data_IF_066502077807
#
_entry.id   IF_066502077807
#
_cell.length_a   1.000
_cell.length_b   1.000
_cell.length_c   1.000
_cell.angle_alpha   90.00
_cell.angle_beta   90.00
_cell.angle_gamma   90.00
#
_symmetry.space_group_name_H-M   'P 1'
#
loop_
_entity.id
_entity.type
_entity.pdbx_description
1 polymer ?
#
# COMPACT_ATOMS: atom_id res chain seq x y z
N UNK A 1 -18.14 21.64 -3.09
CA UNK A 1 -16.87 21.25 -3.23
C UNK A 1 -16.47 19.91 -3.45
N UNK A 2 -15.27 20.11 -3.81
CA UNK A 2 -14.27 18.44 -4.72
C UNK A 2 -13.66 17.72 -3.55
N UNK A 3 -13.86 17.04 -3.52
CA UNK A 3 -13.38 15.78 -2.49
C UNK A 3 -12.23 14.67 -3.15
N UNK A 4 -10.91 14.67 -2.87
CA UNK A 4 -10.12 14.00 -3.81
C UNK A 4 -10.47 12.51 -2.37
N UNK A 5 -10.35 11.53 -3.52
CA UNK A 5 -9.78 9.99 -2.98
C UNK A 5 -9.53 8.86 -3.30
N UNK A 6 -8.87 7.90 -2.88
CA UNK A 6 -8.63 6.89 -3.28
C UNK A 6 -10.14 5.69 -3.09
N UNK A 7 -9.96 5.08 -4.24
CA UNK A 7 -11.48 3.93 -4.56
C UNK A 7 -10.90 2.95 -4.14
N UNK A 8 -11.56 2.52 -3.29
CA UNK A 8 -11.69 1.19 -2.55
C UNK A 8 -11.99 -0.13 -3.09
N UNK A 9 -11.77 -1.00 -4.00
CA UNK A 9 -11.65 -2.25 -4.86
C UNK A 9 -13.27 -2.78 -4.44
N UNK A 10 -13.91 -2.73 -3.28
CA UNK A 10 -15.28 -2.89 -3.14
C UNK A 10 -16.25 -1.88 -3.91
N UNK A 11 -16.12 -0.26 -3.46
CA UNK A 11 -16.83 0.52 -4.28
C UNK A 11 -16.19 0.48 -5.81
N UNK A 12 -15.41 0.30 -5.81
CA UNK A 12 -15.51 -0.32 -8.02
C UNK A 12 -15.96 -1.54 -8.73
N UNK A 13 -16.45 -2.21 -7.46
CA UNK A 13 -17.09 -3.48 -7.61
C UNK A 13 -18.38 -2.81 -7.72
N UNK A 14 -18.69 -2.07 -6.49
CA UNK A 14 -20.08 -2.28 -6.53
C UNK A 14 -20.28 -0.87 -7.73
N UNK A 15 -20.05 0.19 -7.92
CA UNK A 15 -20.25 1.01 -8.86
C UNK A 15 -19.83 0.42 -10.12
N UNK A 16 -19.68 -0.89 -10.59
CA UNK A 16 -19.62 -1.62 -11.74
C UNK A 16 -20.89 -2.21 -12.39
N UNK A 17 -21.10 -1.81 -13.53
CA UNK A 17 -22.02 -2.68 -14.35
C UNK A 17 -21.99 -3.88 -15.00
N UNK A 18 -20.77 -4.00 -15.30
CA UNK A 18 -20.37 -5.37 -15.78
C UNK A 18 -18.70 -5.44 -15.56
N UNK A 19 -18.62 -7.37 -15.50
CA UNK A 19 -17.58 -7.90 -14.81
C UNK A 19 -16.77 -8.08 -16.10
N UNK A 20 -16.09 -7.48 -17.06
CA UNK A 20 -15.20 -8.08 -18.70
C UNK A 20 -13.97 -9.04 -17.99
N UNK A 21 -14.61 -10.10 -18.54
CA UNK A 21 -13.71 -11.45 -18.37
C UNK A 21 -13.06 -11.99 -19.78
N UNK A 22 -13.60 -10.98 -21.31
CA UNK A 22 -13.47 -11.53 -22.15
C UNK A 22 -12.35 -9.77 -23.05
N UNK A 23 -10.92 -10.69 -23.36
CA UNK A 23 -10.59 -9.18 -23.92
C UNK A 23 -11.11 -9.16 -25.82
N UNK A 24 -11.80 -9.43 -26.16
CA UNK A 24 -12.62 -9.84 -27.29
C UNK A 24 -13.56 -8.63 -27.13
N UNK A 25 -13.62 -7.70 -28.88
CA UNK A 25 -14.49 -6.99 -28.62
C UNK A 25 -16.15 -6.94 -29.28
N UNK A 26 -15.99 -7.99 -30.09
CA UNK A 26 -17.35 -8.58 -30.75
C UNK A 26 -17.20 -9.76 -30.64
N UNK A 27 -18.57 -10.38 -30.96
CA UNK A 27 -19.07 -11.56 -30.85
C UNK A 27 -18.11 -12.83 -31.72
N UNK A 28 -18.10 -13.99 -31.92
CA UNK A 28 -17.56 -15.07 -32.48
C UNK A 28 -17.72 -14.72 -34.43
N UNK A 29 -19.19 -14.18 -34.70
CA UNK A 29 -19.53 -13.96 -35.59
C UNK A 29 -19.09 -12.28 -35.98
N UNK A 30 -18.67 -11.69 -35.15
CA UNK A 30 -18.18 -10.77 -35.96
C UNK A 30 -19.85 -9.59 -35.74
N UNK A 31 -20.57 -9.77 -35.56
CA UNK A 31 -22.01 -8.93 -36.02
C UNK A 31 -22.21 -8.10 -34.94
N UNK A 32 -22.41 -8.58 -33.40
CA UNK A 32 -22.56 -7.48 -32.15
C UNK A 32 -21.75 -7.59 -31.51
N UNK A 33 -21.58 -6.45 -30.60
CA UNK A 33 -20.26 -6.67 -29.36
C UNK A 33 -20.60 -7.68 -28.70
N UNK A 34 -19.78 -8.16 -27.79
CA UNK A 34 -19.35 -8.98 -27.14
C UNK A 34 -19.97 -9.19 -25.90
N UNK A 35 -21.15 -9.65 -25.47
CA UNK A 35 -21.39 -9.80 -23.52
C UNK A 35 -20.20 -10.52 -22.76
N UNK A 36 -19.87 -9.25 -21.64
CA UNK A 36 -18.43 -9.83 -20.76
C UNK A 36 -17.69 -9.33 -21.51
N UNK A 37 -17.36 -8.37 -22.93
CA UNK A 37 -16.23 -8.08 -23.76
C UNK A 37 -16.28 -6.88 -22.90
N UNK A 38 -14.76 -6.23 -23.86
CA UNK A 38 -14.42 -4.78 -23.43
C UNK A 38 -15.73 -4.00 -24.09
N UNK A 39 -16.35 -4.33 -25.44
CA UNK A 39 -17.24 -3.11 -25.74
C UNK A 39 -18.67 -3.59 -25.38
N UNK A 40 -18.85 -4.07 -24.25
CA UNK A 40 -19.88 -4.39 -23.68
C UNK A 40 -21.57 -3.22 -23.78
N UNK A 41 -22.46 -3.23 -24.23
CA UNK A 41 -23.38 -2.70 -24.05
C UNK A 41 -24.04 -2.41 -22.95
N UNK A 42 -23.63 -2.98 -21.82
CA UNK A 42 -23.97 -1.96 -20.44
C UNK A 42 -23.14 -1.12 -20.36
N UNK A 43 -21.92 -0.67 -20.91
CA UNK A 43 -20.81 0.46 -20.53
C UNK A 43 -21.24 1.56 -21.45
N UNK A 44 -21.94 1.23 -22.57
CA UNK A 44 -22.17 2.60 -23.33
C UNK A 44 -22.39 1.61 -24.88
N UNK A 45 -22.69 2.56 -25.78
CA UNK A 45 -22.89 2.55 -27.10
C UNK A 45 -21.88 3.41 -28.34
N UNK A 46 -21.29 2.80 -28.69
CA UNK A 46 -20.91 3.62 -30.04
C UNK A 46 -21.63 3.57 -31.66
N UNK A 47 -22.50 2.50 -31.41
CA UNK A 47 -23.09 2.58 -32.67
C UNK A 47 -24.22 3.55 -32.39
N UNK A 48 -25.21 4.12 -33.37
CA UNK A 48 -26.47 4.79 -33.61
C UNK A 48 -27.77 3.59 -33.57
N UNK A 49 -27.40 2.66 -33.95
CA UNK A 49 -28.32 1.60 -34.05
C UNK A 49 -28.88 0.98 -32.69
N UNK A 50 -27.75 0.82 -31.38
CA UNK A 50 -27.69 0.31 -30.24
C UNK A 50 -28.69 1.66 -29.34
N UNK A 51 -28.64 1.24 -28.16
CA UNK A 51 -28.78 2.28 -26.51
C UNK A 51 -28.05 1.02 -25.99
N UNK A 52 -27.90 2.33 -24.99
CA UNK A 52 -26.95 1.71 -23.52
C UNK A 52 -28.17 0.63 -23.14
N UNK A 53 -27.01 -0.61 -22.58
CA UNK A 53 -28.62 -1.48 -21.87
C UNK A 53 -28.50 -0.82 -20.00
N UNK A 54 -27.93 0.01 -19.98
CA UNK A 54 -27.88 0.34 -18.19
C UNK A 54 -29.00 2.16 -18.72
N UNK A 55 -28.75 2.87 -19.34
CA UNK A 55 -29.49 3.91 -18.79
C UNK A 55 -30.17 4.27 -20.15
N UNK A 56 -30.53 3.04 -21.43
CA UNK A 56 -31.54 3.26 -22.80
C UNK A 56 -31.12 4.36 -23.65
N UNK A 57 -30.29 5.68 -23.04
CA UNK A 57 -29.72 6.69 -23.69
C UNK A 57 -28.86 6.39 -24.99
N UNK A 58 -28.89 7.21 -25.96
CA UNK A 58 -28.18 7.15 -26.91
C UNK A 58 -26.60 7.35 -27.08
N UNK A 59 -26.31 7.32 -27.90
CA UNK A 59 -24.51 7.61 -27.81
C UNK A 59 -23.90 9.19 -27.75
N UNK A 60 -24.92 10.05 -27.70
CA UNK A 60 -24.67 11.43 -27.58
C UNK A 60 -25.22 11.87 -26.20
N UNK A 61 -26.15 11.05 -25.46
CA UNK A 61 -26.62 11.60 -24.24
C UNK A 61 -26.22 10.57 -23.35
N UNK A 62 -25.50 9.23 -23.33
CA UNK A 62 -25.40 8.20 -22.62
C UNK A 62 -23.95 8.60 -22.11
N UNK A 63 -23.83 9.15 -20.17
CA UNK A 63 -22.26 9.20 -20.20
C UNK A 63 -21.46 8.46 -19.76
N UNK A 64 -21.85 6.79 -20.48
CA UNK A 64 -20.73 5.45 -19.93
C UNK A 64 -20.73 5.09 -18.68
N UNK A 65 -20.76 4.05 -18.62
CA UNK A 65 -20.75 3.17 -17.38
C UNK A 65 -19.61 2.53 -17.23
N UNK A 66 -19.29 2.17 -15.81
CA UNK A 66 -18.03 1.86 -15.27
C UNK A 66 -18.51 0.39 -15.48
N UNK A 67 -17.36 -0.63 -15.89
CA UNK A 67 -16.92 -1.72 -15.88
C UNK A 67 -15.51 -2.16 -14.61
N UNK A 68 -15.62 -3.31 -14.09
CA UNK A 68 -14.34 -3.41 -13.83
C UNK A 68 -14.06 -4.79 -14.20
N UNK A 69 -12.55 -5.26 -13.99
CA UNK A 69 -11.37 -6.65 -14.12
C UNK A 69 -11.36 -6.97 -13.12
N UNK A 70 -11.33 -8.31 -12.75
CA UNK A 70 -11.37 -8.65 -11.27
C UNK A 70 -9.63 -9.45 -12.04
N UNK A 71 -8.56 -8.83 -10.94
CA UNK A 71 -7.53 -9.29 -11.50
C UNK A 71 -6.85 -10.69 -10.12
N UNK A 72 -6.35 -11.57 -11.26
CA UNK A 72 -6.08 -13.24 -10.27
C UNK A 72 -4.98 -12.18 -8.83
N UNK A 73 -4.14 -11.67 -8.84
CA UNK A 73 -3.27 -11.29 -8.02
C UNK A 73 -3.23 -9.38 -8.17
N UNK A 74 -2.92 -8.84 -7.03
CA UNK A 74 -2.77 -7.52 -6.80
C UNK A 74 -1.03 -7.12 -7.33
N UNK A 75 -1.20 -5.75 -7.89
CA UNK A 75 -0.05 -5.44 -8.91
C UNK A 75 -0.01 -4.16 -8.04
N UNK A 76 1.22 -3.72 -7.93
CA UNK A 76 1.63 -2.13 -7.58
C UNK A 76 1.32 -1.38 -8.56
N UNK A 77 0.42 -0.23 -7.96
CA UNK A 77 -0.21 0.97 -8.91
C UNK A 77 1.64 2.03 -9.30
N UNK A 78 1.72 1.87 -10.83
CA UNK A 78 2.75 2.88 -11.27
C UNK A 78 3.00 4.18 -10.34
N UNK A 79 1.64 5.49 -10.50
CA UNK A 79 1.99 6.50 -9.15
C UNK A 79 2.19 6.19 -8.13
N UNK A 80 1.57 4.86 -7.44
CA UNK A 80 1.78 5.07 -6.17
C UNK A 80 3.03 4.16 -5.07
N UNK A 81 3.51 3.49 -6.49
CA UNK A 81 4.70 2.66 -5.79
C UNK A 81 5.77 3.30 -5.00
N UNK A 82 5.88 4.63 -5.22
CA UNK A 82 6.93 5.33 -4.15
C UNK A 82 6.53 5.42 -3.13
N UNK A 83 5.01 5.95 -3.00
CA UNK A 83 4.35 6.31 -1.88
C UNK A 83 4.40 4.64 -1.19
N UNK A 84 4.32 3.77 -1.45
CA UNK A 84 3.87 2.77 -0.99
C UNK A 84 4.90 2.17 -0.48
N UNK A 85 6.36 2.33 -1.34
CA UNK A 85 7.82 2.51 -0.38
C UNK A 85 8.12 3.15 0.68
N UNK A 86 7.90 4.36 0.90
CA UNK A 86 7.88 4.68 1.71
C UNK A 86 7.38 4.10 2.97
N UNK A 87 6.06 4.47 3.23
CA UNK A 87 4.97 3.50 4.02
C UNK A 87 5.68 2.35 4.70
N UNK A 88 6.16 0.92 3.63
CA UNK A 88 7.06 0.23 4.37
C UNK A 88 8.42 0.56 4.85
N UNK A 89 8.84 1.71 4.70
CA UNK A 89 10.11 2.05 5.30
C UNK A 89 9.70 2.33 6.57
N UNK A 90 8.80 2.54 7.29
CA UNK A 90 8.01 3.37 8.16
C UNK A 90 7.36 2.16 9.37
N UNK A 91 6.96 0.81 8.48
CA UNK A 91 6.42 0.04 9.19
C UNK A 91 7.14 -1.10 9.43
N UNK A 92 6.91 -2.10 10.04
CA UNK A 92 7.01 -3.21 10.54
C UNK A 92 6.56 -4.42 9.62
N UNK A 93 7.66 -5.08 8.65
CA UNK A 93 6.86 -6.11 7.65
C UNK A 93 6.78 -7.37 9.11
N UNK A 94 6.58 -7.43 10.02
CA UNK A 94 5.99 -8.68 10.89
C UNK A 94 4.96 -7.88 11.64
N UNK A 95 4.81 -6.94 12.25
CA UNK A 95 3.80 -6.75 13.42
C UNK A 95 3.04 -5.40 12.34
N UNK A 96 3.22 -5.00 11.16
CA UNK A 96 2.42 -4.29 10.79
C UNK A 96 2.02 -2.87 11.66
N UNK A 97 3.26 -2.42 12.59
CA UNK A 97 3.55 -1.29 12.93
C UNK A 97 4.48 -0.24 12.86
N UNK A 98 4.45 1.40 12.92
CA UNK A 98 5.27 1.91 13.00
C UNK A 98 6.24 1.88 13.60
N UNK A 99 7.43 1.96 12.98
CA UNK A 99 8.96 1.62 14.11
C UNK A 99 9.24 2.90 15.08
N UNK A 100 8.90 4.04 14.84
CA UNK A 100 8.84 5.46 15.80
C UNK A 100 7.61 5.69 16.77
N UNK A 101 7.79 5.99 17.57
CA UNK A 101 6.94 6.55 18.58
C UNK A 101 7.07 8.07 19.02
N UNK A 102 5.86 8.81 19.56
CA UNK A 102 5.97 9.84 20.08
C UNK A 102 7.14 10.27 21.64
N UNK A 103 7.57 8.70 22.37
CA UNK A 103 8.28 9.07 22.98
C UNK A 103 9.84 8.64 23.24
N UNK A 104 9.49 7.86 22.12
CA UNK A 104 11.27 7.33 22.08
C UNK A 104 12.03 8.10 20.79
N UNK A 105 11.14 9.27 19.98
CA UNK A 105 11.84 9.89 19.07
C UNK A 105 11.24 11.62 18.67
N UNK A 106 12.28 12.33 19.24
CA UNK A 106 11.91 13.36 19.37
C UNK A 106 11.50 14.22 17.72
N UNK A 107 12.19 13.65 16.98
CA UNK A 107 11.83 14.23 15.59
C UNK A 107 10.64 13.65 15.25
N UNK A 108 9.69 12.95 15.69
CA UNK A 108 8.65 11.92 15.36
C UNK A 108 7.93 12.96 16.21
N UNK A 109 7.80 13.16 17.67
CA UNK A 109 7.00 13.82 18.43
C UNK A 109 7.09 15.52 17.69
N UNK A 110 8.30 15.88 17.16
CA UNK A 110 7.78 17.35 16.21
C UNK A 110 6.96 17.17 14.75
N UNK A 111 6.68 15.80 14.53
CA UNK A 111 6.49 16.03 13.31
C UNK A 111 4.82 15.85 13.63
N UNK A 112 4.54 15.32 14.90
CA UNK A 112 3.42 15.00 15.33
C UNK A 112 2.45 16.18 14.98
N UNK A 113 3.30 17.41 15.66
CA UNK A 113 2.88 18.83 15.68
C UNK A 113 2.35 19.74 14.84
N UNK A 114 2.87 19.02 13.23
CA UNK A 114 2.92 19.52 11.90
C UNK A 114 1.15 19.15 11.62
N UNK A 115 0.89 20.82 11.03
CA UNK A 115 -0.84 20.64 10.67
C UNK A 115 -1.09 20.06 9.16
N UNK A 116 0.17 20.30 8.41
CA UNK A 116 0.30 19.92 7.11
C UNK A 116 0.60 18.39 6.84
N UNK A 117 -0.38 17.96 6.18
CA UNK A 117 -0.46 16.18 6.54
C UNK A 117 0.64 15.70 5.50
N UNK A 118 0.91 16.61 4.49
CA UNK A 118 2.56 16.43 3.36
C UNK A 118 3.53 16.53 3.75
N UNK A 119 4.08 17.34 4.99
CA UNK A 119 4.98 17.93 5.74
C UNK A 119 5.29 17.16 6.60
N UNK A 120 3.87 16.11 7.42
CA UNK A 120 3.81 15.60 8.26
C UNK A 120 4.60 14.17 8.05
N UNK A 121 3.86 13.77 6.53
CA UNK A 121 4.48 12.38 6.21
C UNK A 121 5.81 12.68 5.49
N UNK A 122 6.26 13.39 5.46
CA UNK A 122 7.60 13.34 5.08
C UNK A 122 8.68 13.62 6.27
N UNK A 123 8.41 13.90 7.06
CA UNK A 123 8.72 14.08 8.77
C UNK A 123 9.11 12.82 9.43
N UNK A 124 7.78 12.22 9.58
CA UNK A 124 7.79 10.88 9.64
C UNK A 124 8.22 9.46 9.49
N UNK A 125 8.17 10.16 7.61
CA UNK A 125 9.38 9.37 6.87
C UNK A 125 10.68 9.17 7.11
N UNK A 126 11.32 10.59 7.70
CA UNK A 126 12.53 10.76 7.54
C UNK A 126 13.27 10.16 9.39
N UNK A 127 12.03 10.13 10.17
CA UNK A 127 12.42 9.61 11.68
C UNK A 127 12.84 7.93 11.85
N UNK A 128 11.58 7.28 10.50
CA UNK A 128 11.60 5.80 10.12
C UNK A 128 12.74 5.30 9.78
N UNK A 129 13.16 5.96 8.69
CA UNK A 129 13.70 5.03 7.65
C UNK A 129 15.22 4.62 8.11
N UNK A 130 15.66 5.42 9.14
CA UNK A 130 16.97 4.95 9.53
C UNK A 130 16.66 3.90 10.44
N UNK A 131 15.49 3.41 11.11
CA UNK A 131 15.47 2.31 12.02
C UNK A 131 16.11 1.02 11.62
N UNK A 132 16.56 0.44 11.83
CA UNK A 132 16.87 -1.13 11.76
C UNK A 132 16.25 -1.90 12.57
N UNK A 133 15.50 -2.26 13.22
CA UNK A 133 14.68 -3.16 14.48
C UNK A 133 13.82 -2.92 14.76
N UNK A 134 12.60 -3.39 14.66
CA UNK A 134 11.19 -3.00 15.68
C UNK A 134 11.66 -3.30 17.32
N UNK A 135 11.71 -2.42 17.92
CA UNK A 135 12.00 -2.09 19.60
C UNK A 135 11.21 -3.03 19.87
N UNK A 136 11.51 -4.29 20.64
CA UNK A 136 10.76 -5.09 21.63
C UNK A 136 11.25 -4.17 22.99
N UNK A 137 10.54 -2.57 23.28
CA UNK A 137 11.31 -2.42 24.90
C UNK A 137 10.11 -3.35 25.83
N UNK A 138 10.43 -4.77 26.23
CA UNK A 138 9.49 -5.44 27.36
C UNK A 138 10.02 -3.98 28.48
N UNK A 139 8.46 -3.94 29.20
CA UNK A 139 8.74 -3.54 30.32
C UNK A 139 9.07 -4.72 31.68
N UNK A 140 10.51 -5.16 31.43
CA UNK A 140 11.24 -5.96 31.85
C UNK A 140 11.30 -5.18 33.56
N UNK A 141 10.61 -5.52 34.58
CA UNK A 141 10.85 -5.48 35.81
C UNK A 141 12.25 -5.02 36.41
N UNK A 142 13.24 -4.54 36.02
CA UNK A 142 13.89 -4.19 36.77
C UNK A 142 13.95 -2.32 36.69
N UNK A 143 13.94 -1.76 37.90
CA UNK A 143 13.37 -0.13 37.86
C UNK A 143 14.65 0.82 37.92
N UNK A 144 15.58 -0.21 36.79
CA UNK A 144 17.04 0.87 36.70
C UNK A 144 17.39 1.24 35.45
N UNK A 145 16.76 0.65 34.04
CA UNK A 145 17.11 0.82 33.27
C UNK A 145 15.77 1.87 32.31
N UNK A 146 15.18 1.63 33.13
CA UNK A 146 14.09 3.41 32.42
C UNK A 146 14.18 4.29 31.67
N UNK A 147 15.45 5.16 31.98
CA UNK A 147 15.80 6.23 32.14
C UNK A 147 17.15 6.19 30.86
N UNK A 148 16.52 6.77 29.65
CA UNK A 148 17.80 7.18 28.93
C UNK A 148 18.58 8.10 29.79
N UNK A 149 19.91 7.56 30.17
CA UNK A 149 20.57 8.67 30.81
C UNK A 149 21.74 10.05 29.76
N UNK A 150 21.34 10.09 28.50
CA UNK A 150 21.23 11.07 27.87
C UNK A 150 20.07 12.33 27.92
N UNK A 151 18.75 11.75 27.95
CA UNK A 151 17.69 12.46 27.94
C UNK A 151 16.86 12.77 28.99
N UNK A 152 17.05 11.87 29.93
CA UNK A 152 16.15 12.20 31.18
C UNK A 152 14.71 11.10 31.28
N UNK A 153 14.38 10.61 29.60
CA UNK A 153 13.05 10.35 29.74
C UNK A 153 12.32 9.37 29.93
N UNK A 154 11.19 8.46 30.21
CA UNK A 154 10.92 7.52 30.71
C UNK A 154 10.51 6.43 29.46
N UNK A 155 11.45 5.51 29.01
CA UNK A 155 10.70 4.89 27.70
C UNK A 155 8.99 4.40 27.77
N UNK A 156 8.74 4.49 26.97
CA UNK A 156 7.12 3.66 27.08
C UNK A 156 7.08 3.02 26.01
N UNK A 157 6.52 1.64 26.58
CA UNK A 157 6.91 0.08 25.73
C UNK A 157 5.81 0.67 24.36
N UNK A 158 6.13 0.54 23.06
CA UNK A 158 5.77 0.84 22.03
C UNK A 158 5.14 -0.40 21.40
N UNK A 159 5.65 -2.09 22.02
CA UNK A 159 5.21 -3.31 21.52
C UNK A 159 5.24 -3.74 20.46
N UNK A 160 6.84 -3.38 19.50
CA UNK A 160 6.92 -4.08 19.05
C UNK A 160 7.47 -5.31 18.81
N UNK A 161 8.10 -6.19 17.96
CA UNK A 161 8.28 -7.45 17.61
C UNK A 161 9.79 -8.46 17.63
N UNK A 162 10.51 -7.42 17.97
CA UNK A 162 11.84 -7.23 17.71
C UNK A 162 12.55 -7.52 16.17
N UNK A 163 11.90 -7.88 15.55
CA UNK A 163 11.87 -8.24 13.77
C UNK A 163 13.17 -7.13 13.52
N UNK A 164 14.06 -7.47 12.35
CA UNK A 164 14.92 -7.10 11.81
C UNK A 164 14.03 -6.10 10.50
N UNK A 165 14.12 -4.98 10.41
CA UNK A 165 13.51 -3.96 9.14
C UNK A 165 15.12 -4.12 8.17
N UNK A 166 14.46 -4.30 6.58
CA UNK A 166 15.32 -4.56 5.89
C UNK A 166 14.98 -3.35 4.84
N UNK A 167 16.51 -2.72 3.91
CA UNK A 167 16.38 -1.90 3.49
C UNK A 167 15.96 -1.80 2.32
N UNK A 168 14.79 -1.09 1.70
CA UNK A 168 13.55 -1.29 0.64
C UNK A 168 14.27 -0.10 -0.76
N UNK A 169 14.72 -1.14 -1.69
CA UNK A 169 15.22 -0.84 -2.98
C UNK A 169 13.96 -0.57 -4.04
N UNK A 170 14.08 -0.09 -4.79
CA UNK A 170 13.06 0.03 -5.97
C UNK A 170 14.05 -0.09 -7.24
N UNK A 171 13.17 -1.14 -7.98
CA UNK A 171 14.15 -1.39 -9.26
C UNK A 171 12.89 -1.34 -10.39
N UNK A 172 12.57 -0.38 -11.18
CA UNK A 172 11.46 -0.23 -12.02
C UNK A 172 10.56 -0.37 -11.21
N UNK A 173 9.44 -0.91 -11.39
CA UNK A 173 7.98 -1.11 -10.96
C UNK A 173 7.97 -2.29 -9.82
N UNK A 174 9.23 -2.50 -9.01
CA UNK A 174 9.15 -3.69 -8.83
C UNK A 174 10.37 -3.17 -6.92
N UNK A 175 10.21 -3.67 -5.82
CA UNK A 175 9.96 -3.51 -4.62
C UNK A 175 11.45 -4.40 -3.73
N UNK A 176 12.51 -4.39 -3.83
CA UNK A 176 13.30 -5.39 -3.27
C UNK A 176 13.43 -4.95 -1.85
N UNK A 177 13.79 -5.98 -0.50
CA UNK A 177 14.01 -5.83 1.01
C UNK A 177 15.58 -6.59 0.36
N UNK A 178 16.83 -5.80 0.84
CA UNK A 178 18.15 -6.26 1.09
C UNK A 178 18.06 -7.13 2.67
N UNK A 179 17.92 -8.14 2.85
CA UNK A 179 18.70 -9.07 3.57
C UNK A 179 20.07 -9.61 3.58
N UNK A 180 20.38 -9.58 4.79
CA UNK A 180 21.84 -10.21 5.64
C UNK A 180 21.58 -11.59 5.82
N UNK A 181 22.28 -12.51 4.78
CA UNK A 181 22.01 -14.20 5.13
C UNK A 181 23.48 -14.28 5.88
N UNK A 182 22.76 -15.10 7.09
CA UNK A 182 24.22 -15.08 8.10
C UNK A 182 24.85 -16.56 6.58
N UNK A 183 26.28 -16.80 6.57
CA UNK A 183 26.37 -17.95 6.52
C UNK A 183 27.23 -18.48 7.22
N UNK A 184 27.99 -20.08 6.92
CA UNK A 184 28.28 -20.63 8.32
C UNK A 184 29.49 -19.62 8.69
N UNK A 185 30.16 -20.37 9.77
CA UNK A 185 30.76 -19.54 10.96
C UNK A 185 31.99 -19.07 10.08
N UNK A 186 32.89 -17.91 9.68
CA UNK A 186 33.56 -17.24 8.97
C UNK A 186 33.32 -16.95 7.69
N UNK A 187 32.09 -17.15 7.63
CA UNK A 187 32.17 -16.05 5.85
C UNK A 187 31.30 -15.18 5.94
N UNK A 188 32.20 -14.52 5.26
CA UNK A 188 30.81 -12.77 5.10
C UNK A 188 30.12 -12.90 4.74
N UNK A 189 28.98 -12.61 5.26
CA UNK A 189 27.35 -12.21 5.47
C UNK A 189 27.20 -11.92 3.47
N UNK A 190 25.97 -12.05 3.31
CA UNK A 190 26.09 -12.06 1.45
C UNK A 190 24.77 -11.25 1.88
N UNK A 191 24.39 -10.42 1.28
CA UNK A 191 23.54 -9.71 1.08
C UNK A 191 22.69 -9.76 -0.30
N UNK A 192 21.45 -10.22 -0.28
CA UNK A 192 20.53 -10.38 -1.19
C UNK A 192 19.34 -9.34 -1.13
N UNK A 193 18.70 -9.46 -2.72
CA UNK A 193 17.78 -8.23 -2.45
C UNK A 193 16.70 -9.70 -2.69
N UNK A 194 15.81 -9.61 -1.77
CA UNK A 194 14.77 -9.95 -1.80
C UNK A 194 13.15 -9.20 -2.41
N UNK A 195 12.64 -9.91 -3.19
CA UNK A 195 11.69 -9.64 -4.06
C UNK A 195 10.77 -9.32 -2.89
N UNK A 196 9.80 -8.07 -2.91
CA UNK A 196 8.43 -7.50 -1.76
C UNK A 196 7.31 -7.48 -2.59
N UNK A 197 6.73 -8.47 -2.79
CA UNK A 197 5.42 -9.00 -3.90
C UNK A 197 4.37 -8.12 -3.06
N UNK A 198 3.47 -7.68 -4.69
CA UNK A 198 2.26 -6.38 -3.99
C UNK A 198 1.49 -7.42 -3.11
N UNK A 199 1.13 -8.54 -2.95
CA UNK A 199 0.64 -9.97 -2.38
C UNK A 199 0.74 -9.14 -0.44
N UNK A 200 2.43 -9.48 -0.72
CA UNK A 200 3.12 -9.52 1.01
C UNK A 200 3.04 -7.78 1.27
N UNK A 201 3.19 -6.61 0.40
CA UNK A 201 2.98 -5.25 0.59
C UNK A 201 1.47 -5.18 0.90
N UNK A 202 0.87 -5.45 0.66
CA UNK A 202 -1.04 -5.38 0.96
C UNK A 202 -1.39 -6.23 2.01
N UNK A 203 -0.65 -7.03 2.50
CA UNK A 203 -0.99 -8.21 3.87
C UNK A 203 -0.33 -7.12 5.26
N UNK A 204 0.59 -6.69 4.80
CA UNK A 204 0.92 -5.68 5.23
C UNK A 204 0.59 -4.15 5.67
N UNK A 205 0.03 -3.52 4.77
CA UNK A 205 -0.34 -2.15 4.78
C UNK A 205 -2.09 -2.43 5.28
N UNK A 206 -2.51 -3.79 5.02
CA UNK A 206 -4.33 -4.00 5.46
C UNK A 206 -3.79 -4.23 7.19
N UNK A 207 -3.10 -4.32 8.11
CA UNK A 207 -2.69 -4.71 8.94
C UNK A 207 -2.26 -3.58 9.89
N UNK A 208 -1.79 -2.36 9.45
CA UNK A 208 -1.72 -0.89 9.95
C UNK A 208 -2.35 -0.34 11.06
N UNK A 209 -1.97 -0.60 12.26
CA UNK A 209 -3.49 -0.29 12.88
C UNK A 209 -3.79 1.42 12.66
N UNK A 210 -5.43 1.80 13.09
CA UNK A 210 -5.66 3.31 12.31
C UNK A 210 -5.59 4.34 13.07
N UNK A 211 -4.46 4.16 14.10
CA UNK A 211 -3.84 5.48 14.85
C UNK A 211 -2.09 5.32 14.60
N UNK A 212 -1.60 4.98 13.67
CA UNK A 212 -0.59 4.67 12.99
C UNK A 212 -0.56 5.15 11.32
#
# INVERSE_FOLDING_TARGET
>A
EIQFGVLAPEEIKNMSVVHVQYPDTMDETRTKPREGGLNDPLLGTTDRQYKCKTCNNDMNNCPGHFGHIELAKPVYHPGFINKTKKILEMVCHQCSKLLCDENNDEQFAQALRLRDPKARFAMVWKACKGKKVCEIETGGKDEKDSIDTATGIEKVPHGGCGSTHPDIRKKALQLYAKVEEAREEGMKKEVKDKLITPEQAHHILKHIPEDD
#
